data_IF_446973795904
#
_entry.id   IF_446973795904
#
_cell.length_a   1.000
_cell.length_b   1.000
_cell.length_c   1.000
_cell.angle_alpha   90.00
_cell.angle_beta   90.00
_cell.angle_gamma   90.00
#
_symmetry.space_group_name_H-M   'P 1'
#
loop_
_entity.id
_entity.type
_entity.pdbx_description
1 polymer ?
#
# COMPACT_ATOMS: atom_id res chain seq x y z
N UNK A 1 20.76 1.60 24.74
CA UNK A 1 19.68 2.19 24.12
C UNK A 1 18.75 1.14 23.61
N UNK A 2 17.24 1.41 23.71
CA UNK A 2 16.16 0.27 23.12
C UNK A 2 16.45 0.71 21.63
N UNK A 3 16.79 -0.04 20.83
CA UNK A 3 16.58 -0.59 19.41
C UNK A 3 15.15 -0.34 18.83
N UNK A 4 14.73 0.11 17.68
CA UNK A 4 13.48 -0.01 17.11
C UNK A 4 13.29 -1.24 17.24
N UNK A 5 12.17 -1.98 16.54
CA UNK A 5 12.29 -3.13 15.66
C UNK A 5 12.73 -3.07 14.59
N UNK A 6 13.57 -3.92 13.89
CA UNK A 6 13.65 -3.89 12.24
C UNK A 6 12.28 -3.94 11.65
N UNK A 7 11.60 -3.27 10.70
CA UNK A 7 10.85 -3.54 9.90
C UNK A 7 11.30 -4.36 8.76
N UNK A 8 10.19 -5.49 8.03
CA UNK A 8 10.76 -6.73 7.64
C UNK A 8 10.34 -6.21 6.04
N UNK A 9 11.09 -5.03 5.50
CA UNK A 9 11.06 -4.69 3.87
C UNK A 9 11.50 -5.79 2.98
N UNK A 10 12.72 -6.70 3.74
CA UNK A 10 13.07 -7.67 2.51
C UNK A 10 11.84 -8.88 2.28
N UNK A 11 10.78 -8.75 2.87
CA UNK A 11 9.70 -10.13 3.03
C UNK A 11 8.67 -9.67 1.46
N UNK A 12 8.12 -10.43 0.98
CA UNK A 12 7.14 -10.49 0.25
C UNK A 12 5.83 -9.31 0.69
N UNK A 13 5.38 -8.11 -0.34
CA UNK A 13 4.35 -7.10 0.23
C UNK A 13 3.16 -7.95 0.78
N UNK A 14 2.57 -7.40 2.11
CA UNK A 14 1.13 -7.73 2.41
C UNK A 14 0.92 -7.13 3.31
N UNK A 15 0.06 -5.96 3.07
CA UNK A 15 -0.73 -5.02 3.18
C UNK A 15 -2.46 -5.37 2.97
N UNK A 16 -2.97 -5.80 4.40
CA UNK A 16 -3.98 -6.10 4.71
C UNK A 16 -5.09 -4.85 4.06
N UNK A 17 -6.15 -4.97 3.95
CA UNK A 17 -7.46 -3.48 3.36
C UNK A 17 -8.22 -3.33 4.94
N UNK A 18 -8.17 -2.04 4.63
CA UNK A 18 -8.89 -1.79 6.12
C UNK A 18 -10.35 -1.71 5.44
N UNK A 19 -10.14 -0.57 4.46
CA UNK A 19 -11.39 -0.03 3.56
C UNK A 19 -11.65 0.08 2.35
N UNK A 20 -11.97 0.16 1.42
CA UNK A 20 -11.85 0.73 -0.32
C UNK A 20 -12.96 1.67 -0.48
N UNK A 21 -12.45 2.95 -0.91
CA UNK A 21 -13.16 3.92 -1.83
C UNK A 21 -13.24 3.81 -3.00
N UNK A 22 -14.06 4.20 -3.50
CA UNK A 22 -14.44 4.93 -5.24
C UNK A 22 -14.76 6.05 -5.29
N UNK A 23 -13.64 6.72 -5.60
CA UNK A 23 -13.55 8.68 -5.96
C UNK A 23 -13.91 8.53 -7.50
N UNK A 24 -14.84 9.66 -7.52
CA UNK A 24 -14.91 10.05 -8.70
C UNK A 24 -13.50 11.20 -9.15
N UNK A 25 -13.45 10.42 -10.80
CA UNK A 25 -12.06 11.02 -11.73
C UNK A 25 -10.88 10.33 -10.98
N UNK A 26 -10.80 9.80 -10.22
CA UNK A 26 -9.41 9.37 -9.22
C UNK A 26 -9.02 7.79 -9.60
N UNK A 27 -10.44 7.18 -9.41
CA UNK A 27 -10.64 5.36 -9.41
C UNK A 27 -10.87 4.80 -7.82
N UNK A 28 -10.44 3.70 -7.91
CA UNK A 28 -10.45 2.84 -6.64
C UNK A 28 -9.22 2.72 -5.69
N UNK A 29 -9.31 3.31 -4.18
CA UNK A 29 -8.88 3.67 -3.35
C UNK A 29 -8.98 2.70 -2.33
N UNK A 30 -8.01 1.85 -2.07
CA UNK A 30 -7.76 0.92 -1.06
C UNK A 30 -7.27 1.41 -0.56
N UNK A 31 -7.39 1.30 1.31
CA UNK A 31 -6.55 1.43 2.17
C UNK A 31 -6.29 1.04 3.11
N UNK A 32 -5.34 0.73 4.12
CA UNK A 32 -4.83 -0.47 4.63
C UNK A 32 -3.28 -0.26 5.13
N UNK A 33 -2.98 -0.87 6.09
CA UNK A 33 -1.51 -1.00 6.75
C UNK A 33 -0.96 -2.05 6.09
N UNK A 34 0.83 -1.22 5.90
CA UNK A 34 1.78 -2.20 5.29
C UNK A 34 2.37 -3.39 6.43
N UNK A 35 2.20 -4.40 6.36
CA UNK A 35 2.79 -5.26 7.58
C UNK A 35 4.16 -5.99 6.86
N UNK A 36 4.44 -5.73 5.74
CA UNK A 36 5.47 -6.81 5.17
C UNK A 36 5.71 -5.71 3.67
N UNK A 37 7.55 -5.90 3.58
CA UNK A 37 7.42 -5.51 2.12
C UNK A 37 7.07 -3.85 2.09
N UNK A 38 7.63 -3.45 0.59
CA UNK A 38 7.25 -2.23 0.27
C UNK A 38 6.42 -2.20 -0.76
N UNK A 39 5.63 -1.20 -0.85
CA UNK A 39 4.51 -0.66 -1.71
C UNK A 39 5.22 0.77 -2.47
N UNK A 40 5.25 0.68 -3.63
CA UNK A 40 5.72 2.20 -4.89
C UNK A 40 4.75 2.05 -5.90
N UNK A 41 4.65 3.60 -6.42
CA UNK A 41 3.95 3.99 -7.59
C UNK A 41 4.76 2.83 -8.86
N UNK A 42 3.87 2.78 -9.48
CA UNK A 42 4.46 1.93 -10.54
C UNK A 42 4.75 0.14 -10.21
N UNK A 43 4.06 0.18 -9.49
CA UNK A 43 4.01 -1.32 -8.78
C UNK A 43 2.93 -2.81 -9.06
N UNK A 44 3.27 -3.32 -10.13
CA UNK A 44 1.94 -4.35 -10.15
C UNK A 44 1.79 -5.00 -9.13
N UNK A 45 0.48 -5.14 -8.17
CA UNK A 45 -0.09 -5.52 -7.08
C UNK A 45 -0.72 -6.69 -7.39
N UNK A 46 -1.05 -7.44 -6.52
CA UNK A 46 -2.37 -9.18 -6.91
C UNK A 46 -3.06 -8.65 -5.50
N UNK A 47 -4.24 -8.91 -5.63
CA UNK A 47 -5.22 -8.51 -4.35
C UNK A 47 -6.11 -9.92 -4.17
N UNK A 48 -5.70 -10.24 -3.44
CA UNK A 48 -6.62 -11.74 -2.64
C UNK A 48 -7.49 -11.55 -2.21
N UNK A 49 -8.87 -12.56 -2.03
CA UNK A 49 -8.61 -14.09 -2.62
C UNK A 49 -8.86 -14.20 -4.15
N UNK A 50 -9.11 -13.47 -4.52
CA UNK A 50 -9.96 -13.62 -6.44
C UNK A 50 -8.47 -13.41 -7.21
N UNK A 51 -6.88 -12.65 -6.67
CA UNK A 51 -5.98 -13.03 -7.56
C UNK A 51 -6.19 -11.80 -9.03
N UNK A 52 -6.71 -10.91 -8.54
CA UNK A 52 -6.62 -9.47 -9.73
C UNK A 52 -5.96 -8.93 -9.47
N UNK A 53 -5.03 -8.77 -11.00
CA UNK A 53 -3.50 -7.56 -10.47
C UNK A 53 -3.76 -6.27 -11.24
N UNK A 54 -3.70 -5.50 -10.67
CA UNK A 54 -3.14 -4.19 -11.18
C UNK A 54 -1.52 -3.59 -10.96
N UNK A 55 -1.81 -2.37 -11.39
CA UNK A 55 -0.91 -1.20 -10.92
C UNK A 55 -0.76 0.08 -10.23
N UNK A 56 -0.64 -0.15 -9.21
CA UNK A 56 -0.16 1.25 -8.32
C UNK A 56 -0.13 2.11 -9.03
N UNK A 57 -1.03 3.29 -9.00
CA UNK A 57 -0.64 4.55 -9.79
C UNK A 57 0.06 6.06 -8.61
N UNK A 58 -0.62 5.84 -7.24
CA UNK A 58 -0.15 6.49 -6.75
C UNK A 58 -0.27 6.10 -4.83
N UNK A 59 0.42 6.30 -3.73
CA UNK A 59 0.51 6.12 -2.57
C UNK A 59 0.32 7.65 -1.86
N UNK A 60 -0.46 7.12 -1.13
CA UNK A 60 -0.54 8.40 -0.41
C UNK A 60 -0.67 7.90 1.52
N UNK A 61 -0.19 8.81 2.07
CA UNK A 61 -0.03 8.91 3.38
C UNK A 61 -0.35 10.63 4.33
N UNK A 62 -1.74 10.62 4.58
CA UNK A 62 -1.79 12.05 5.59
C UNK A 62 -1.87 13.04 4.94
N UNK A 63 -2.28 13.14 3.64
CA UNK A 63 -2.55 14.30 2.33
C UNK A 63 -0.74 14.32 1.54
N UNK A 64 0.07 13.36 1.63
CA UNK A 64 1.07 13.57 1.20
C UNK A 64 1.19 12.16 0.15
N UNK A 65 1.79 12.73 -0.82
CA UNK A 65 2.28 11.24 -1.70
C UNK A 65 3.58 10.58 -1.60
N UNK A 66 3.70 9.92 -1.28
CA UNK A 66 4.81 8.83 -1.00
C UNK A 66 5.67 8.33 -2.19
N UNK A 67 7.28 8.17 -2.03
CA UNK A 67 7.84 7.43 -3.28
C UNK A 67 7.94 6.13 -2.98
N UNK A 68 7.68 5.46 -1.56
CA UNK A 68 7.61 4.33 -0.77
C UNK A 68 6.74 4.37 0.36
N UNK A 69 5.81 2.94 0.52
CA UNK A 69 5.39 2.48 1.39
C UNK A 69 6.06 1.43 2.60
N UNK A 70 6.06 1.54 3.95
CA UNK A 70 7.44 0.95 4.55
C UNK A 70 6.59 -0.24 5.79
N UNK A 71 7.00 -1.11 6.04
CA UNK A 71 6.19 -1.97 6.91
C UNK A 71 5.77 -0.87 8.60
N UNK A 72 4.80 -0.95 8.27
CA UNK A 72 4.39 0.40 10.18
C UNK A 72 3.28 1.61 9.25
N UNK A 73 3.36 1.55 7.52
CA UNK A 73 2.91 2.94 7.58
C UNK A 73 1.49 2.25 7.44
N UNK A 74 0.40 3.69 7.32
CA UNK A 74 -1.00 3.61 7.23
C UNK A 74 -1.31 4.46 5.90
N UNK A 75 -1.25 3.92 4.38
CA UNK A 75 -1.79 4.08 3.52
C UNK A 75 -2.95 4.18 2.69
N UNK A 76 -3.39 5.31 1.64
CA UNK A 76 -3.93 5.11 0.55
C UNK A 76 -3.16 4.89 -0.56
N UNK A 77 -3.90 4.14 -1.77
CA UNK A 77 -3.38 3.98 -3.03
C UNK A 77 -4.24 3.75 -4.17
N UNK A 78 -3.84 4.52 -5.13
CA UNK A 78 -5.03 4.32 -6.48
C UNK A 78 -4.63 3.56 -7.11
N UNK A 79 -5.36 2.55 -7.64
CA UNK A 79 -5.64 1.26 -8.63
C UNK A 79 -6.63 1.77 -9.72
N UNK A 80 -6.21 1.41 -11.10
CA UNK A 80 -7.49 1.37 -12.01
C UNK A 80 -7.29 -0.15 -12.69
#
# INVERSE_FOLDING_TARGET
>A
AILPPSRPTDKPLRLPLQDVYKIGGIGTVPVGRVETGVLKPGMVVTFAPVNVTTEVKSVEMHHEALTEAVPGDNVGFNVK
#
